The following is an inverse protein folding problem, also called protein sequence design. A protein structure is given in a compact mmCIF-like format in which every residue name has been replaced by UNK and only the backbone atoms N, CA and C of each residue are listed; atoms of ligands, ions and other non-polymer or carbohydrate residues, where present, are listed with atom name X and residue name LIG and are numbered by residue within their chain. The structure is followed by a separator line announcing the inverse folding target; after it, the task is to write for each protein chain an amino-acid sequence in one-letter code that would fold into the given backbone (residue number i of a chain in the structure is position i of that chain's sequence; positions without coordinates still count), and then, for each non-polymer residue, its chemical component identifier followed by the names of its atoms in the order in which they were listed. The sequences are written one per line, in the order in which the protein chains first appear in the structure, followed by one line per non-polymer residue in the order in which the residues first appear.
data_IF_424070617323
#
_entry.id   IF_424070617323
#
_cell.length_a   1.000
_cell.length_b   1.000
_cell.length_c   1.000
_cell.angle_alpha   90.00
_cell.angle_beta   90.00
_cell.angle_gamma   90.00
#
_symmetry.space_group_name_H-M   'P 1'
#
loop_
_entity.id
_entity.type
_entity.pdbx_description
1 polymer ?
#
# COMPACT_ATOMS: atom_id res chain seq x y z
N UNK A 1 -10.42 22.23 -16.12
CA UNK A 1 -10.53 21.76 -14.90
C UNK A 1 -11.04 20.31 -15.75
N UNK A 2 -11.02 19.16 -16.30
CA UNK A 2 -11.72 18.46 -17.27
C UNK A 2 -12.54 17.77 -16.40
N UNK A 3 -14.22 17.50 -16.01
CA UNK A 3 -14.68 16.99 -15.01
C UNK A 3 -14.74 15.49 -15.50
N UNK A 4 -14.67 14.58 -14.79
CA UNK A 4 -14.38 13.34 -14.78
C UNK A 4 -15.59 12.39 -15.40
N UNK A 5 -16.75 12.94 -15.69
CA UNK A 5 -18.39 12.56 -16.21
C UNK A 5 -18.17 12.59 -17.93
N UNK A 6 -16.75 13.59 -18.38
CA UNK A 6 -16.65 13.27 -19.96
C UNK A 6 -16.17 12.16 -20.41
N UNK A 7 -14.95 12.38 -19.84
CA UNK A 7 -13.85 11.00 -20.34
C UNK A 7 -14.57 9.61 -20.13
N UNK A 8 -15.10 9.28 -19.29
CA UNK A 8 -16.04 8.05 -19.42
C UNK A 8 -17.45 8.10 -20.44
N UNK A 9 -17.93 9.11 -20.16
CA UNK A 9 -19.04 9.11 -21.53
C UNK A 9 -18.48 8.94 -22.85
N UNK A 10 -17.74 9.65 -23.51
CA UNK A 10 -16.72 9.99 -24.50
C UNK A 10 -16.16 8.00 -24.51
N UNK A 11 -15.44 7.79 -23.76
CA UNK A 11 -15.14 5.88 -23.82
C UNK A 11 -15.97 5.15 -23.96
N UNK A 12 -17.33 5.20 -23.49
CA UNK A 12 -18.71 4.70 -23.67
C UNK A 12 -19.35 4.69 -24.91
N UNK A 13 -19.09 5.66 -25.69
CA UNK A 13 -19.97 6.45 -26.68
C UNK A 13 -18.53 5.29 -28.11
N UNK A 14 -17.49 5.93 -28.19
CA UNK A 14 -16.40 5.18 -28.33
C UNK A 14 -16.52 3.76 -28.48
N UNK A 15 -16.45 2.81 -27.60
CA UNK A 15 -17.17 1.53 -27.58
C UNK A 15 -18.17 1.20 -27.98
N UNK A 16 -19.24 1.93 -27.92
CA UNK A 16 -20.91 1.84 -28.29
C UNK A 16 -20.83 2.04 -30.12
N UNK A 17 -19.82 2.68 -30.73
CA UNK A 17 -19.63 2.37 -31.75
C UNK A 17 -18.67 1.97 -32.35
N UNK A 18 -17.86 1.09 -32.03
CA UNK A 18 -16.74 0.11 -32.09
C UNK A 18 -17.57 -1.48 -32.27
N UNK A 19 -18.05 -1.65 -31.26
CA UNK A 19 -19.08 -2.79 -30.97
C UNK A 19 -20.23 -3.09 -32.08
N UNK A 20 -20.79 -4.30 -32.26
CA UNK A 20 -21.87 -4.61 -32.89
C UNK A 20 -22.84 -4.04 -32.36
N UNK A 21 -24.38 -3.38 -32.14
CA UNK A 21 -25.43 -3.49 -32.03
C UNK A 21 -25.67 -4.57 -31.15
N UNK A 22 -26.16 -3.99 -29.77
CA UNK A 22 -26.61 -5.19 -28.76
C UNK A 22 -25.16 -5.33 -27.70
N UNK A 23 -23.91 -5.45 -28.14
CA UNK A 23 -23.13 -6.01 -27.49
C UNK A 23 -22.62 -5.20 -26.13
N UNK A 24 -22.78 -3.57 -25.88
CA UNK A 24 -23.02 -2.99 -25.10
C UNK A 24 -24.68 -2.76 -24.54
N UNK A 25 -24.60 -4.54 -23.07
CA UNK A 25 -26.08 -4.47 -22.09
C UNK A 25 -26.21 -3.65 -21.07
N UNK A 26 -25.34 -3.34 -21.12
CA UNK A 26 -25.53 -2.29 -18.99
C UNK A 26 -23.91 -1.63 -19.00
N UNK A 27 -24.46 -0.15 -18.68
CA UNK A 27 -23.64 0.55 -17.79
C UNK A 27 -24.13 1.38 -16.58
N UNK A 28 -22.72 0.89 -15.64
CA UNK A 28 -23.27 1.82 -14.39
C UNK A 28 -22.56 2.19 -13.81
N UNK A 29 -22.98 3.56 -13.82
CA UNK A 29 -21.66 4.69 -13.14
C UNK A 29 -21.91 4.65 -11.68
N UNK A 30 -20.90 4.40 -11.38
CA UNK A 30 -20.43 4.51 -9.56
C UNK A 30 -20.10 5.84 -9.26
N UNK A 31 -21.07 6.62 -8.33
CA UNK A 31 -20.63 8.19 -8.23
C UNK A 31 -19.21 8.33 -7.29
N UNK A 32 -19.03 8.99 -7.46
CA UNK A 32 -17.48 9.40 -6.25
C UNK A 32 -18.19 9.31 -5.07
N UNK A 33 -16.90 8.80 -4.52
CA UNK A 33 -17.32 8.89 -2.56
C UNK A 33 -15.87 9.95 -2.56
N UNK A 34 -16.13 10.74 -1.39
CA UNK A 34 -15.07 11.13 -0.52
C UNK A 34 -14.17 10.36 -0.18
N UNK A 35 -12.76 10.91 -0.32
CA UNK A 35 -11.90 10.44 0.66
C UNK A 35 -12.15 10.77 1.88
N UNK A 36 -12.02 9.73 3.11
CA UNK A 36 -11.92 10.16 4.68
C UNK A 36 -11.04 10.04 4.74
N UNK A 37 -9.83 11.01 5.02
CA UNK A 37 -8.95 11.09 5.39
C UNK A 37 -8.09 11.86 6.81
N UNK A 38 -6.91 11.45 7.47
CA UNK A 38 -6.39 11.44 8.99
C UNK A 38 -5.11 11.87 8.59
N UNK A 39 -4.57 13.14 9.45
CA UNK A 39 -3.16 13.04 9.34
C UNK A 39 -2.09 11.93 9.87
N UNK A 40 -1.07 12.02 9.25
CA UNK A 40 0.19 10.97 9.87
C UNK A 40 -0.05 10.97 11.53
N UNK A 41 0.23 10.31 11.95
CA UNK A 41 0.70 9.46 13.36
C UNK A 41 1.68 10.45 13.83
N UNK A 42 1.64 10.82 15.10
CA UNK A 42 2.85 11.21 15.58
C UNK A 42 4.24 10.61 15.89
N UNK A 43 4.00 9.02 15.65
CA UNK A 43 5.23 7.87 15.88
C UNK A 43 5.23 7.55 15.06
N UNK A 44 4.83 7.97 13.53
CA UNK A 44 5.62 7.35 12.30
C UNK A 44 6.72 7.98 12.29
N UNK A 45 7.69 7.43 11.70
CA UNK A 45 9.01 7.81 11.24
C UNK A 45 9.41 8.70 10.48
N UNK A 46 9.90 10.09 10.91
CA UNK A 46 9.67 11.31 9.74
C UNK A 46 9.64 10.96 8.27
N UNK A 47 11.14 10.31 8.40
CA UNK A 47 12.03 10.12 7.36
C UNK A 47 10.57 9.16 6.10
N UNK A 48 10.48 7.90 6.12
CA UNK A 48 9.52 7.18 5.80
C UNK A 48 7.77 8.01 5.66
N UNK A 49 7.94 8.69 6.53
CA UNK A 49 6.08 9.74 6.14
C UNK A 49 7.09 10.69 5.17
N UNK A 50 7.59 11.64 4.89
CA UNK A 50 8.22 12.25 3.65
C UNK A 50 8.04 11.18 2.87
N UNK A 51 8.73 10.40 2.57
CA UNK A 51 9.02 9.45 1.43
C UNK A 51 7.73 8.70 1.01
N UNK A 52 6.56 8.63 1.63
CA UNK A 52 5.13 8.61 1.29
C UNK A 52 4.80 9.79 0.54
N UNK A 53 4.69 11.11 1.51
CA UNK A 53 4.52 12.01 0.57
C UNK A 53 4.80 13.04 -0.45
N UNK A 54 6.06 12.42 -0.64
CA UNK A 54 6.83 12.46 -1.78
C UNK A 54 6.58 11.40 -3.16
N UNK A 55 5.97 10.39 -2.84
CA UNK A 55 5.54 8.94 -3.78
C UNK A 55 3.66 9.54 -4.15
N UNK A 56 3.38 10.71 -2.91
CA UNK A 56 2.10 11.22 -3.72
C UNK A 56 1.14 10.92 -2.55
N UNK A 57 1.30 10.63 -1.11
CA UNK A 57 0.32 10.11 -0.08
C UNK A 57 0.56 10.74 0.84
N UNK A 58 -0.58 12.31 0.84
CA UNK A 58 -0.51 13.23 1.41
C UNK A 58 -1.29 13.23 2.71
N UNK A 59 -1.80 11.81 2.99
CA UNK A 59 -2.76 11.30 4.13
C UNK A 59 -3.20 10.11 4.36
N UNK A 60 -3.59 10.13 5.02
CA UNK A 60 -3.77 8.25 5.81
C UNK A 60 -5.30 8.41 5.33
N UNK A 61 -5.84 7.55 4.82
CA UNK A 61 -6.90 7.05 4.74
C UNK A 61 -7.61 6.29 5.99
N UNK A 62 -8.73 7.16 6.45
CA UNK A 62 -8.89 6.62 8.04
C UNK A 62 -9.40 5.04 8.43
N UNK A 63 -9.24 4.10 7.60
CA UNK A 63 -8.80 2.83 7.87
C UNK A 63 -6.96 2.02 7.75
N UNK A 64 -6.59 3.31 6.89
CA UNK A 64 -4.91 2.63 7.39
C UNK A 64 -4.80 2.91 8.87
N UNK A 65 -5.27 4.63 8.87
CA UNK A 65 -4.30 5.18 10.16
C UNK A 65 -4.92 4.00 11.52
N UNK A 66 -5.86 3.72 11.66
CA UNK A 66 -6.71 2.70 12.33
C UNK A 66 -5.72 1.72 12.40
N UNK A 67 -5.97 0.84 11.15
CA UNK A 67 -5.10 -0.18 11.20
C UNK A 67 -3.66 -0.32 11.82
N UNK A 68 -2.70 0.93 11.41
CA UNK A 68 -1.54 1.13 12.00
C UNK A 68 -1.28 1.38 13.62
N UNK A 69 -2.41 2.70 14.16
CA UNK A 69 -2.51 3.10 15.51
C UNK A 69 -2.30 1.26 16.17
N UNK A 70 -3.90 0.61 15.83
CA UNK A 70 -3.76 -1.00 16.56
C UNK A 70 -2.76 -1.50 16.64
N UNK A 71 -2.32 -1.96 15.64
CA UNK A 71 -0.93 -2.57 15.48
C UNK A 71 0.39 -2.11 15.91
N UNK A 72 0.33 -0.30 16.24
CA UNK A 72 1.75 0.00 16.82
C UNK A 72 0.94 -0.41 18.29
N UNK A 73 -0.24 0.25 18.66
CA UNK A 73 -0.32 -0.43 20.35
C UNK A 73 -0.18 -2.12 20.86
N UNK A 74 -0.06 -2.70 19.51
CA UNK A 74 0.43 -4.02 20.08
C UNK A 74 -0.97 -5.02 19.96
N UNK A 75 -1.84 -4.41 19.03
CA UNK A 75 -3.02 -5.37 19.00
C UNK A 75 -3.18 -5.83 17.90
N UNK A 76 -3.36 -7.26 17.32
CA UNK A 76 -3.77 -7.97 16.56
C UNK A 76 -5.11 -7.36 15.89
N UNK A 77 -4.41 -7.08 14.68
CA UNK A 77 -5.62 -6.54 13.39
C UNK A 77 -5.71 -7.27 11.61
N UNK A 78 -7.29 -6.99 11.62
CA UNK A 78 -7.61 -7.45 10.65
C UNK A 78 -8.28 -6.69 10.03
N UNK A 79 -7.78 -6.26 8.49
CA UNK A 79 -8.19 -5.35 7.58
C UNK A 79 -8.74 -6.09 6.36
N UNK A 80 -10.24 -6.10 6.17
CA UNK A 80 -11.39 -6.39 5.37
C UNK A 80 -11.81 -4.78 4.61
N UNK A 81 -11.23 -4.74 3.66
CA UNK A 81 -11.83 -3.66 2.84
C UNK A 81 -11.61 -4.12 1.31
N UNK A 82 -12.11 -3.20 0.35
CA UNK A 82 -12.49 -3.54 -1.29
C UNK A 82 -10.70 -3.45 -1.28
N UNK A 83 -10.20 -4.36 -2.87
CA UNK A 83 -9.13 -3.65 -3.46
C UNK A 83 -8.79 -3.08 -3.85
N UNK A 84 -7.52 -2.78 -3.86
CA UNK A 84 -6.97 -1.24 -4.32
C UNK A 84 -7.46 0.40 -3.17
N UNK A 85 -7.22 -0.74 -2.29
CA UNK A 85 -8.20 0.38 -0.74
C UNK A 85 -6.41 0.89 -0.09
N UNK A 86 -5.47 0.39 -0.75
CA UNK A 86 -4.16 1.23 0.15
C UNK A 86 -3.93 0.35 1.10
N UNK A 87 -4.61 -0.80 1.71
CA UNK A 87 -4.20 -1.37 2.89
C UNK A 87 -2.51 -1.64 3.28
N UNK A 88 -1.85 -1.59 2.18
CA UNK A 88 -0.37 -2.15 2.43
C UNK A 88 0.35 -0.68 3.54
N UNK A 89 -0.35 -0.13 3.70
CA UNK A 89 0.21 1.04 4.59
C UNK A 89 -0.31 0.91 5.72
N UNK A 90 -1.44 0.41 5.68
CA UNK A 90 -1.67 0.32 7.58
C UNK A 90 -1.06 -0.61 8.17
N UNK A 91 0.18 -1.48 7.74
CA UNK A 91 0.86 -2.64 8.37
C UNK A 91 2.41 -2.42 7.80
N UNK A 92 2.33 -1.35 6.54
CA UNK A 92 4.02 -1.44 6.28
C UNK A 92 4.11 -0.20 7.37
N UNK A 93 3.83 0.84 8.06
CA UNK A 93 4.03 2.25 8.80
C UNK A 93 4.37 1.68 9.88
N UNK A 94 3.94 0.98 10.75
CA UNK A 94 4.06 0.32 12.28
C UNK A 94 5.23 -0.47 12.07
N UNK A 95 5.48 -1.04 11.06
CA UNK A 95 6.51 -2.02 11.01
C UNK A 95 7.67 -1.49 10.36
N UNK A 96 7.78 -0.79 9.35
CA UNK A 96 8.96 -0.31 9.32
C UNK A 96 9.12 1.32 9.99
N UNK A 97 8.21 1.55 10.94
CA UNK A 97 9.23 2.77 12.49
C UNK A 97 9.36 1.69 13.56
N UNK A 98 9.11 0.82 13.56
CA UNK A 98 9.52 -0.15 14.57
C UNK A 98 10.67 -0.46 14.22
N UNK A 99 11.13 -0.99 13.18
CA UNK A 99 12.35 -1.18 12.21
C UNK A 99 13.23 -0.27 12.14
N UNK A 100 12.89 0.76 12.22
CA UNK A 100 13.79 1.98 12.43
C UNK A 100 13.97 2.13 13.68
N UNK A 101 13.16 2.07 14.44
CA UNK A 101 13.54 2.43 16.15
C UNK A 101 13.96 1.54 17.02
N UNK A 102 14.18 0.01 16.75
CA UNK A 102 14.65 -0.96 16.98
C UNK A 102 15.64 -2.07 16.23
N UNK A 103 16.74 -2.64 16.71
CA UNK A 103 17.97 -2.72 15.38
C UNK A 103 17.63 -4.45 15.41
N UNK A 104 17.05 -4.73 16.86
CA UNK A 104 16.48 -5.93 17.08
C UNK A 104 14.98 -6.34 16.90
N UNK A 105 14.27 -5.54 16.11
CA UNK A 105 13.25 -5.85 15.77
C UNK A 105 13.50 -6.92 14.09
N UNK A 106 12.54 -7.47 13.78
CA UNK A 106 12.01 -8.06 12.56
C UNK A 106 10.38 -8.87 12.23
N UNK A 107 10.33 -8.44 11.27
CA UNK A 107 8.99 -8.26 10.67
C UNK A 107 9.37 -9.30 9.71
N UNK A 108 8.04 -10.46 9.61
CA UNK A 108 7.97 -11.43 8.75
C UNK A 108 6.21 -10.97 7.98
N UNK A 109 6.71 -10.99 6.51
CA UNK A 109 5.49 -11.19 5.60
C UNK A 109 5.44 -12.21 4.95
N UNK A 110 4.25 -12.91 5.00
CA UNK A 110 3.37 -14.01 4.36
C UNK A 110 2.69 -13.01 3.35
N UNK A 111 2.64 -13.81 2.21
CA UNK A 111 1.79 -13.66 0.91
C UNK A 111 1.32 -15.56 0.34
N UNK A 112 0.02 -15.53 0.02
CA UNK A 112 -0.53 -16.66 -1.01
C UNK A 112 -0.11 -16.92 -1.87
N UNK A 113 0.97 -15.67 -3.09
CA UNK A 113 1.84 -15.97 -3.89
C UNK A 113 3.47 -15.54 -3.94
N UNK A 114 3.92 -15.91 -4.66
CA UNK A 114 5.69 -15.33 -4.88
C UNK A 114 5.60 -13.76 -5.63
N UNK A 115 4.47 -14.00 -6.26
CA UNK A 115 4.38 -12.57 -7.09
C UNK A 115 4.06 -11.76 -6.59
N UNK A 116 3.23 -11.48 -5.71
CA UNK A 116 2.77 -10.62 -4.75
C UNK A 116 4.14 -10.78 -3.45
N UNK A 117 4.94 -11.34 -3.56
CA UNK A 117 5.60 -11.46 -2.61
C UNK A 117 6.50 -10.30 -2.71
N UNK A 118 7.03 -10.76 -4.08
CA UNK A 118 7.90 -9.78 -5.16
C UNK A 118 7.72 -8.41 -5.12
N UNK A 119 6.36 -8.24 -5.49
CA UNK A 119 6.03 -7.09 -5.75
C UNK A 119 5.82 -6.13 -4.44
N UNK A 120 5.54 -7.05 -3.18
CA UNK A 120 6.18 -6.16 -1.72
C UNK A 120 7.46 -6.04 -1.59
N UNK A 121 7.86 -6.82 -1.17
CA UNK A 121 9.61 -6.60 -1.62
C UNK A 121 9.82 -5.54 -2.11
N UNK A 122 9.85 -5.37 -3.80
CA UNK A 122 10.10 -4.52 -4.25
C UNK A 122 9.72 -2.90 -3.80
N UNK A 123 8.46 -3.20 -3.59
CA UNK A 123 8.06 -2.03 -2.86
C UNK A 123 8.74 -1.38 -1.71
N UNK A 124 9.07 -2.11 -0.89
CA UNK A 124 9.64 -1.98 0.62
C UNK A 124 11.35 -1.54 0.26
N UNK A 125 11.57 -2.49 -0.73
CA UNK A 125 13.06 -2.05 -1.12
C UNK A 125 13.00 -0.62 -1.44
N UNK A 126 12.08 -0.19 -2.66
CA UNK A 126 12.19 1.28 -2.74
C UNK A 126 11.86 2.00 -1.63
N UNK A 127 10.95 2.07 -0.93
CA UNK A 127 10.15 3.03 0.10
C UNK A 127 11.92 3.00 1.25
N UNK A 128 12.46 2.24 1.66
CA UNK A 128 13.40 2.40 2.72
C UNK A 128 15.19 2.68 2.03
N UNK A 129 15.02 2.42 0.52
CA UNK A 129 16.30 2.21 -0.01
C UNK A 129 17.06 4.19 0.36
N UNK A 130 18.17 4.36 0.72
CA UNK A 130 18.37 5.53 1.13
C UNK A 130 18.29 5.67 2.47
N UNK A 131 17.07 5.67 3.22
CA UNK A 131 16.90 5.45 4.68
C UNK A 131 17.92 5.21 5.66
N UNK A 132 18.04 6.42 6.44
CA UNK A 132 19.31 6.37 7.30
C UNK A 132 19.48 5.45 8.28
N UNK A 133 18.55 4.68 8.83
CA UNK A 133 18.67 3.35 9.42
C UNK A 133 18.50 2.33 8.12
N UNK A 134 17.03 1.84 8.26
CA UNK A 134 16.90 0.63 7.06
C UNK A 134 17.63 0.73 5.81
N UNK A 135 18.43 1.82 5.24
CA UNK A 135 18.88 1.65 3.83
C UNK A 135 19.74 1.34 3.46
N UNK A 136 21.25 1.46 4.13
CA UNK A 136 22.75 1.30 3.33
C UNK A 136 23.41 0.18 4.40
N UNK A 137 23.16 -0.93 4.17
CA UNK A 137 24.39 -1.71 4.54
C UNK A 137 25.31 -1.54 5.81
N UNK A 138 24.29 -0.64 6.38
CA UNK A 138 25.18 -0.95 8.08
C UNK A 138 24.69 -2.18 8.83
N UNK A 139 25.69 -2.57 9.99
CA UNK A 139 25.00 -4.07 10.47
C UNK A 139 23.59 -3.93 10.86
N UNK A 140 23.04 -2.82 11.58
CA UNK A 140 21.38 -2.27 11.51
C UNK A 140 20.72 -1.96 10.47
N UNK A 141 21.14 -2.16 9.06
CA UNK A 141 20.02 -2.09 7.92
C UNK A 141 19.33 -3.29 8.04
N UNK A 142 17.74 -2.79 7.66
CA UNK A 142 16.67 -3.79 7.21
C UNK A 142 17.06 -4.19 6.17
N UNK A 143 17.18 -5.45 5.89
CA UNK A 143 17.40 -5.97 4.67
C UNK A 143 16.04 -7.07 3.95
N UNK A 144 15.28 -6.32 3.67
CA UNK A 144 14.41 -7.54 3.00
C UNK A 144 15.11 -8.66 2.34
N UNK A 145 14.52 -9.71 2.36
CA UNK A 145 15.12 -11.09 1.66
C UNK A 145 13.88 -11.64 1.37
N UNK A 146 13.29 -12.33 0.52
CA UNK A 146 12.54 -13.23 -0.17
C UNK A 146 12.81 -14.58 1.02
N UNK A 147 11.93 -15.46 1.44
CA UNK A 147 12.23 -16.13 2.00
C UNK A 147 10.87 -17.72 1.50
N UNK A 148 11.68 -18.67 0.59
CA UNK A 148 11.02 -19.19 -0.23
C UNK A 148 10.98 -20.81 0.77
N UNK A 149 9.75 -20.78 1.57
CA UNK A 149 9.11 -22.19 1.56
C UNK A 149 9.19 -23.49 0.95
N UNK A 150 8.93 -23.33 -0.45
CA UNK A 150 9.00 -24.77 -1.52
C UNK A 150 10.70 -25.37 -1.30
N UNK A 151 11.44 -24.77 -0.32
CA UNK A 151 13.30 -25.26 -0.44
C UNK A 151 13.11 -25.88 0.73
N UNK A 152 12.13 -25.96 1.72
CA UNK A 152 11.69 -27.14 2.89
C UNK A 152 11.16 -28.26 2.46
N UNK A 153 12.34 -29.19 1.82
CA UNK A 153 11.80 -30.19 1.84
C UNK A 153 12.32 -30.86 2.92
N UNK A 154 11.42 -30.85 4.10
CA UNK A 154 12.05 -32.36 5.24
C UNK A 154 12.23 -33.58 4.90
#
# INVERSE_FOLDING_TARGET
MTVPGSFASELIDSISRTLPAGTLTHVRTLPAQPARTVPWPAWADEELHRRWEESGVKALYTHQAQCAQLAWEGTNVVVATGTSSGKSLGYQLPVLTTLATDPTACAMYLTPTKALGSDQLLAVSSLIKDHPVLGNGTKTAATPAPYDLSLIHI
#
